data_IF_578961932117
#
_entry.id   IF_578961932117
#
_cell.length_a   1.000
_cell.length_b   1.000
_cell.length_c   1.000
_cell.angle_alpha   90.00
_cell.angle_beta   90.00
_cell.angle_gamma   90.00
#
_symmetry.space_group_name_H-M   'P 1'
#
loop_
_entity.id
_entity.type
_entity.pdbx_description
1 polymer ?
#
# COMPACT_ATOMS: atom_id res chain seq x y z
N UNK A 1 31.71 -13.55 -4.88
CA UNK A 1 31.56 -13.00 -4.15
C UNK A 1 33.28 -12.88 -4.40
N UNK A 2 33.51 -11.90 -4.89
CA UNK A 2 35.00 -11.16 -5.09
C UNK A 2 35.02 -10.10 -3.29
N UNK A 3 35.98 -10.80 -2.80
CA UNK A 3 36.83 -9.95 -1.98
C UNK A 3 38.00 -8.92 -2.09
N UNK A 4 38.09 -7.99 -2.14
CA UNK A 4 39.46 -7.37 -2.80
C UNK A 4 40.12 -6.36 -1.04
N UNK A 5 41.10 -6.12 -1.26
CA UNK A 5 42.00 -5.39 -0.46
C UNK A 5 43.21 -4.52 -1.18
N UNK A 6 43.19 -3.45 -0.41
CA UNK A 6 43.93 -2.09 -1.32
C UNK A 6 44.80 -1.70 -0.06
N UNK A 7 46.12 -1.63 -0.05
CA UNK A 7 46.76 -0.86 0.64
C UNK A 7 46.95 -0.15 -0.36
N UNK A 8 47.42 1.44 0.71
CA UNK A 8 47.56 2.84 0.50
C UNK A 8 48.84 2.78 1.00
N UNK A 9 49.91 4.10 0.11
CA UNK A 9 51.07 4.35 0.66
C UNK A 9 51.41 5.00 1.58
N UNK A 10 49.77 5.54 2.62
CA UNK A 10 49.84 5.80 4.04
C UNK A 10 49.65 4.84 5.15
N UNK A 11 49.84 3.60 4.52
CA UNK A 11 49.88 2.64 5.99
C UNK A 11 48.21 2.03 5.86
N UNK A 12 47.81 2.81 5.06
CA UNK A 12 46.00 2.53 5.23
C UNK A 12 45.54 1.22 4.35
N UNK A 13 44.29 0.30 5.12
CA UNK A 13 43.80 -0.85 4.29
C UNK A 13 42.82 -0.65 3.78
N UNK A 14 41.98 -0.58 2.71
CA UNK A 14 40.51 -0.75 2.20
C UNK A 14 40.29 -2.17 2.04
N UNK A 15 39.28 -2.76 2.69
CA UNK A 15 38.77 -4.06 2.29
C UNK A 15 37.27 -4.01 1.72
N UNK A 16 37.08 -4.70 0.79
CA UNK A 16 35.47 -4.76 0.12
C UNK A 16 35.37 -6.22 0.35
N UNK A 17 34.22 -6.27 1.01
CA UNK A 17 33.97 -7.44 1.62
C UNK A 17 32.16 -7.73 0.96
N UNK A 18 31.84 -8.79 0.41
CA UNK A 18 30.49 -8.73 0.22
C UNK A 18 29.81 -9.43 2.09
N UNK A 19 28.76 -7.98 1.96
CA UNK A 19 27.67 -8.21 3.23
C UNK A 19 27.11 -9.67 3.38
N UNK A 20 26.69 -10.27 2.30
CA UNK A 20 25.89 -11.93 2.57
C UNK A 20 26.68 -12.89 3.17
N UNK A 21 27.68 -13.07 3.28
CA UNK A 21 28.94 -13.91 4.21
C UNK A 21 29.39 -13.36 5.67
N UNK A 22 28.33 -13.75 6.27
CA UNK A 22 29.02 -13.63 8.03
C UNK A 22 30.29 -13.57 8.28
N UNK A 23 30.92 -14.97 8.07
CA UNK A 23 32.45 -14.72 8.31
C UNK A 23 32.97 -13.33 7.87
N UNK A 24 32.89 -12.64 6.40
CA UNK A 24 33.66 -11.23 6.53
C UNK A 24 33.25 -10.37 6.94
N UNK A 25 32.53 -10.07 8.13
CA UNK A 25 32.12 -9.04 9.16
C UNK A 25 32.42 -9.72 9.91
N UNK A 26 33.52 -10.30 10.56
CA UNK A 26 34.03 -11.03 11.88
C UNK A 26 35.42 -10.63 11.93
N UNK A 27 35.67 -10.63 13.26
CA UNK A 27 37.62 -10.78 13.46
C UNK A 27 38.30 -9.37 12.97
N UNK A 28 37.62 -8.48 12.66
CA UNK A 28 38.42 -7.22 12.04
C UNK A 28 38.46 -6.13 12.70
N UNK A 29 39.13 -5.68 13.60
CA UNK A 29 38.79 -3.85 13.88
C UNK A 29 38.69 -2.90 12.66
N UNK A 30 37.55 -2.36 12.47
CA UNK A 30 37.71 -1.59 11.73
C UNK A 30 37.08 0.11 12.08
N UNK A 31 37.86 0.58 11.20
CA UNK A 31 37.37 2.43 12.12
C UNK A 31 36.64 3.21 10.89
N UNK A 32 36.74 2.66 9.71
CA UNK A 32 35.22 3.41 8.94
C UNK A 32 34.78 2.28 8.14
N UNK A 33 33.26 1.81 8.66
CA UNK A 33 32.92 1.07 7.97
C UNK A 33 32.16 1.79 6.73
N UNK A 34 32.07 1.23 5.75
CA UNK A 34 30.86 2.00 4.62
C UNK A 34 29.82 0.69 4.44
N UNK A 35 28.91 0.82 4.72
CA UNK A 35 28.12 -0.17 3.91
C UNK A 35 27.11 0.23 2.38
N UNK A 36 27.24 -0.24 1.48
CA UNK A 36 26.31 0.19 0.29
C UNK A 36 25.14 -0.72 -0.06
N UNK A 37 24.04 -0.33 -0.49
CA UNK A 37 22.72 -0.90 -0.64
C UNK A 37 22.66 -2.02 0.07
N UNK A 38 22.40 -1.34 1.18
CA UNK A 38 22.32 -1.90 2.96
C UNK A 38 20.91 -2.79 2.82
N UNK A 39 19.77 -2.21 2.13
CA UNK A 39 18.48 -3.23 2.02
C UNK A 39 18.37 -4.29 1.16
N UNK A 40 19.83 -4.71 0.86
CA UNK A 40 19.96 -6.08 0.40
C UNK A 40 20.87 -7.08 1.93
N UNK A 41 21.07 -6.59 2.29
CA UNK A 41 21.74 -7.13 3.46
C UNK A 41 20.85 -8.07 4.09
N UNK A 42 21.66 -8.80 4.96
CA UNK A 42 20.71 -10.11 5.66
C UNK A 42 20.41 -9.50 6.84
N UNK A 43 19.25 -9.41 7.37
CA UNK A 43 18.98 -9.53 8.65
C UNK A 43 19.57 -9.92 9.56
N UNK A 44 20.78 -8.63 10.58
CA UNK A 44 21.63 -8.49 11.55
C UNK A 44 22.98 -8.27 11.41
N UNK A 45 23.33 -8.68 10.18
CA UNK A 45 24.25 -8.30 9.31
C UNK A 45 24.83 -6.89 9.42
N UNK A 46 24.08 -6.30 9.39
CA UNK A 46 24.60 -4.22 9.56
C UNK A 46 24.73 -4.53 11.37
N UNK A 47 24.35 -4.73 12.70
CA UNK A 47 24.74 -5.15 13.86
C UNK A 47 26.69 -5.73 13.91
N UNK A 48 26.59 -7.21 13.04
CA UNK A 48 27.51 -7.81 13.20
C UNK A 48 28.79 -6.63 12.35
N UNK A 49 28.38 -6.30 11.39
CA UNK A 49 29.64 -5.26 10.82
C UNK A 49 30.01 -3.76 11.68
N UNK A 50 28.85 -3.25 12.23
CA UNK A 50 29.25 -2.20 13.63
C UNK A 50 29.57 -2.52 14.71
N UNK A 51 29.69 -3.53 15.03
CA UNK A 51 30.49 -3.96 16.18
C UNK A 51 31.77 -4.21 15.76
N UNK A 52 32.54 -4.38 14.46
CA UNK A 52 33.56 -4.04 14.11
C UNK A 52 34.90 -2.66 14.63
N UNK A 53 33.49 -1.66 14.77
CA UNK A 53 33.92 -0.60 14.85
C UNK A 53 34.16 0.13 16.62
N UNK A 54 34.02 -0.89 17.34
CA UNK A 54 33.69 -1.01 18.79
C UNK A 54 35.23 -0.26 18.79
N UNK A 55 35.88 -0.98 18.79
CA UNK A 55 37.50 -0.99 19.48
C UNK A 55 38.13 0.64 18.49
N UNK A 56 37.69 1.51 18.31
CA UNK A 56 37.95 2.54 17.58
C UNK A 56 37.10 3.48 18.32
N UNK A 57 36.26 3.27 19.54
CA UNK A 57 35.57 4.49 20.29
C UNK A 57 35.08 5.18 19.46
N UNK A 58 35.28 6.51 20.13
CA UNK A 58 35.17 7.93 19.34
C UNK A 58 35.43 8.33 18.19
N UNK A 59 36.66 7.55 17.76
CA UNK A 59 37.33 7.66 15.80
C UNK A 59 36.52 6.40 15.31
N UNK A 60 35.71 6.05 15.39
CA UNK A 60 35.10 4.75 14.57
C UNK A 60 33.66 5.66 14.03
N UNK A 61 33.57 5.41 12.64
CA UNK A 61 32.87 5.41 12.22
C UNK A 61 31.83 4.91 10.85
N UNK A 62 30.52 4.85 11.14
CA UNK A 62 29.84 3.84 10.33
C UNK A 62 29.03 4.96 9.43
N UNK A 63 29.41 4.85 7.91
CA UNK A 63 27.92 5.38 6.83
C UNK A 63 27.66 4.28 6.11
N UNK A 64 26.13 4.00 6.22
CA UNK A 64 25.45 3.39 5.54
C UNK A 64 24.53 4.08 4.39
N UNK A 65 24.60 3.64 3.04
CA UNK A 65 23.48 3.90 2.24
C UNK A 65 22.54 2.97 1.64
N UNK A 66 21.39 3.24 1.15
CA UNK A 66 20.54 2.23 0.82
C UNK A 66 19.84 3.18 0.06
N UNK A 67 18.39 2.46 -0.58
CA UNK A 67 17.82 2.91 -0.93
C UNK A 67 16.27 2.34 -0.37
N UNK A 68 15.07 3.16 -0.12
CA UNK A 68 14.40 2.25 0.40
C UNK A 68 14.09 0.70 0.83
N UNK A 69 13.72 -0.02 1.76
CA UNK A 69 13.91 -1.67 1.62
C UNK A 69 12.75 -1.92 2.21
N UNK A 70 12.36 -3.33 3.33
CA UNK A 70 11.41 -3.66 3.58
C UNK A 70 10.78 -2.72 5.15
N UNK A 71 9.52 -1.98 5.71
CA UNK A 71 9.29 -1.52 6.60
C UNK A 71 10.12 -1.99 8.09
N UNK A 72 10.43 -3.38 8.32
CA UNK A 72 10.98 -4.14 8.72
C UNK A 72 12.59 -4.54 9.53
N UNK A 73 13.10 -4.14 8.18
CA UNK A 73 14.23 -4.29 8.03
C UNK A 73 15.23 -3.56 9.04
N UNK A 74 16.54 -3.81 8.69
CA UNK A 74 17.71 -2.86 9.50
C UNK A 74 18.06 -1.95 9.30
N UNK A 75 18.28 -1.45 7.58
CA UNK A 75 18.57 0.10 7.21
C UNK A 75 17.28 0.46 7.83
N UNK A 76 16.03 0.37 7.74
CA UNK A 76 14.52 1.34 8.35
C UNK A 76 14.50 1.53 9.68
N UNK A 77 15.22 0.06 10.39
CA UNK A 77 15.00 0.50 11.72
C UNK A 77 16.50 1.42 12.16
N UNK A 78 17.62 1.46 11.40
CA UNK A 78 18.21 2.52 11.92
C UNK A 78 18.26 3.93 11.52
N UNK A 79 17.67 4.02 10.69
CA UNK A 79 17.09 5.25 9.97
C UNK A 79 16.29 6.03 10.92
N UNK A 80 15.24 5.06 11.42
CA UNK A 80 14.21 5.82 12.43
C UNK A 80 14.80 5.68 14.05
N UNK A 81 16.29 5.69 14.09
CA UNK A 81 17.07 5.85 15.78
C UNK A 81 17.68 7.25 15.21
N UNK A 82 18.06 7.40 13.87
CA UNK A 82 19.14 8.67 13.82
C UNK A 82 17.60 9.72 14.11
N UNK A 83 18.34 11.16 13.87
CA UNK A 83 17.77 12.68 13.33
C UNK A 83 16.90 13.09 12.73
N UNK A 84 17.13 11.66 11.31
CA UNK A 84 16.03 11.86 9.85
C UNK A 84 15.70 13.17 9.46
N UNK A 85 17.02 13.27 8.95
CA UNK A 85 17.16 14.39 8.05
C UNK A 85 16.33 14.58 6.92
N UNK A 86 15.24 15.31 6.65
CA UNK A 86 14.95 15.94 5.44
C UNK A 86 15.32 16.65 4.30
N UNK A 87 15.07 16.51 3.39
CA UNK A 87 16.14 17.65 1.99
C UNK A 87 14.45 18.32 2.17
N UNK A 88 14.62 19.85 2.43
CA UNK A 88 13.89 21.12 2.71
C UNK A 88 14.24 21.96 1.25
N UNK A 89 13.02 22.61 1.07
CA UNK A 89 12.92 23.86 0.27
C UNK A 89 12.41 24.78 0.67
N UNK A 90 12.88 25.94 0.68
CA UNK A 90 11.64 27.59 1.08
C UNK A 90 11.03 27.81 -0.16
N UNK A 91 9.44 27.67 0.12
CA UNK A 91 8.76 28.85 -0.97
C UNK A 91 9.31 29.43 -1.54
N UNK A 92 9.42 30.16 -2.64
CA UNK A 92 9.65 31.19 -3.12
C UNK A 92 8.57 32.55 -2.94
N UNK A 93 7.62 31.96 -3.02
CA UNK A 93 6.25 32.54 -2.85
C UNK A 93 6.09 33.12 -1.43
N UNK A 94 5.76 31.72 -0.70
CA UNK A 94 5.56 32.22 1.00
C UNK A 94 6.52 32.06 1.91
N UNK A 95 7.60 31.89 1.43
CA UNK A 95 8.78 31.86 2.31
C UNK A 95 8.83 30.18 3.63
N UNK A 96 7.70 29.45 3.39
CA UNK A 96 7.30 28.30 4.37
C UNK A 96 8.18 27.73 3.76
N UNK A 97 8.65 26.73 4.83
CA UNK A 97 9.92 25.59 4.39
C UNK A 97 9.03 24.33 4.43
N UNK A 98 9.32 23.12 3.72
CA UNK A 98 9.29 21.93 3.61
C UNK A 98 9.71 21.02 3.15
N UNK A 99 9.14 19.67 3.01
CA UNK A 99 10.08 18.91 2.38
C UNK A 99 9.16 18.73 0.83
N UNK A 100 10.05 17.41 0.20
CA UNK A 100 9.52 16.96 -1.05
C UNK A 100 9.04 15.88 -0.70
N UNK A 101 7.34 15.78 -1.05
CA UNK A 101 6.47 15.87 -0.19
C UNK A 101 5.52 15.04 -1.98
N UNK A 102 5.57 12.99 -1.91
CA UNK A 102 4.51 13.28 -3.45
C UNK A 102 3.30 13.72 -3.52
N UNK A 103 2.48 14.39 -2.55
CA UNK A 103 1.23 14.10 -1.93
C UNK A 103 1.30 15.57 -2.78
N UNK A 104 1.97 16.33 -3.17
CA UNK A 104 2.26 17.87 -3.43
C UNK A 104 2.24 17.93 -4.87
N UNK A 105 2.46 16.66 -5.49
CA UNK A 105 2.79 16.78 -7.10
C UNK A 105 1.24 16.73 -7.81
N UNK A 106 0.73 17.34 -8.61
CA UNK A 106 -0.91 17.33 -9.09
C UNK A 106 -0.15 17.35 -10.84
N UNK A 107 -1.52 16.67 -11.38
CA UNK A 107 -1.89 16.72 -13.25
C UNK A 107 -2.54 16.75 -13.11
N UNK A 108 -2.67 17.59 -14.11
CA UNK A 108 -4.55 17.92 -14.78
C UNK A 108 -5.30 16.30 -15.24
N UNK A 109 -7.09 16.69 -14.60
CA UNK A 109 -7.67 15.35 -14.73
C UNK A 109 -7.87 15.59 -15.98
N UNK A 110 -7.96 15.95 -16.90
CA UNK A 110 -8.04 16.13 -18.84
C UNK A 110 -6.57 14.85 -18.76
N UNK A 111 -5.96 14.65 -18.47
CA UNK A 111 -4.60 13.74 -18.99
C UNK A 111 -5.18 12.52 -18.55
N UNK A 112 -6.92 11.89 -17.97
CA UNK A 112 -7.22 11.17 -18.11
C UNK A 112 -8.27 10.25 -19.29
N UNK A 113 -7.95 9.32 -20.11
CA UNK A 113 -9.11 8.73 -21.34
C UNK A 113 -9.77 7.95 -20.91
N UNK A 114 -10.70 7.28 -21.35
CA UNK A 114 -11.68 6.47 -21.30
C UNK A 114 -10.53 4.72 -21.54
N UNK A 115 -9.60 5.40 -22.33
CA UNK A 115 -8.49 3.45 -22.35
C UNK A 115 -7.38 3.88 -21.22
N UNK A 116 -7.33 4.48 -20.35
CA UNK A 116 -6.26 5.03 -19.54
C UNK A 116 -5.56 6.49 -19.61
N UNK A 117 -4.27 6.92 -19.49
CA UNK A 117 -3.83 8.32 -18.75
C UNK A 117 -3.27 8.49 -20.22
N UNK A 118 -3.36 9.63 -20.73
CA UNK A 118 -2.44 10.21 -21.82
C UNK A 118 -1.08 10.95 -21.18
N UNK A 119 -0.01 9.57 -21.37
CA UNK A 119 0.96 9.84 -20.27
C UNK A 119 1.85 11.06 -21.17
N UNK A 120 1.89 11.94 -22.11
CA UNK A 120 2.45 13.22 -22.39
C UNK A 120 0.99 14.33 -22.08
N UNK A 121 0.27 14.44 -21.53
CA UNK A 121 -0.74 15.15 -21.27
C UNK A 121 -0.70 15.39 -19.88
N UNK A 122 -0.12 13.68 -19.46
CA UNK A 122 -0.16 14.29 -17.49
C UNK A 122 1.50 14.70 -17.19
N UNK A 123 2.74 14.25 -18.33
CA UNK A 123 4.15 14.79 -18.07
C UNK A 123 3.99 16.32 -18.73
N UNK A 124 3.48 17.07 -19.45
CA UNK A 124 3.15 18.66 -19.87
C UNK A 124 2.19 19.20 -18.49
N UNK A 125 1.24 18.61 -17.98
CA UNK A 125 0.54 19.29 -16.77
C UNK A 125 0.73 18.93 -15.62
N UNK A 126 2.30 18.07 -15.21
CA UNK A 126 2.85 17.73 -13.90
C UNK A 126 3.27 19.45 -13.22
N UNK A 127 2.77 19.34 -12.24
CA UNK A 127 3.54 20.71 -11.03
C UNK A 127 3.18 20.12 -9.59
N UNK A 128 4.41 21.11 -9.20
CA UNK A 128 4.31 20.89 -7.56
C UNK A 128 3.51 21.73 -6.90
N UNK A 129 2.98 21.80 -5.98
CA UNK A 129 2.00 22.68 -5.17
C UNK A 129 3.11 23.12 -3.90
N UNK A 130 2.82 23.65 -3.27
CA UNK A 130 3.87 24.52 -2.06
C UNK A 130 2.60 24.31 -1.22
N UNK A 131 2.87 22.97 -0.25
CA UNK A 131 1.98 22.70 0.94
C UNK A 131 1.10 24.02 1.73
N UNK A 132 2.05 25.16 1.89
CA UNK A 132 1.22 25.67 2.90
C UNK A 132 0.64 26.72 1.82
N UNK A 133 1.04 27.65 1.01
CA UNK A 133 0.27 28.66 0.32
C UNK A 133 -0.54 28.01 -1.37
N UNK A 134 -0.39 26.57 -1.35
CA UNK A 134 -0.73 26.00 -3.08
C UNK A 134 -0.09 26.65 -4.24
N UNK A 135 0.81 27.64 -4.42
CA UNK A 135 1.50 28.01 -5.63
C UNK A 135 1.92 26.98 -6.41
N UNK A 136 1.74 26.86 -7.65
CA UNK A 136 2.09 25.83 -8.34
C UNK A 136 3.32 26.38 -8.91
N UNK A 137 4.44 25.45 -9.14
CA UNK A 137 5.69 25.01 -9.72
C UNK A 137 5.68 24.49 -10.63
N UNK A 138 5.92 24.50 -12.08
CA UNK A 138 6.39 23.87 -13.16
C UNK A 138 7.01 23.11 -13.32
N UNK A 139 7.01 22.04 -13.89
CA UNK A 139 7.99 20.83 -14.14
C UNK A 139 9.30 21.08 -14.94
N UNK A 140 10.09 21.88 -15.04
CA UNK A 140 11.29 22.44 -15.87
C UNK A 140 12.26 22.49 -14.44
N UNK A 141 13.31 22.36 -15.42
CA UNK A 141 14.90 22.12 -14.89
C UNK A 141 15.31 23.23 -13.54
N UNK A 142 14.47 24.63 -14.30
CA UNK A 142 15.19 25.81 -13.70
C UNK A 142 14.64 26.55 -12.21
N UNK A 143 12.72 25.69 -12.18
CA UNK A 143 12.06 25.63 -11.19
C UNK A 143 12.87 24.71 -10.39
N UNK A 144 13.59 23.54 -10.46
CA UNK A 144 13.33 22.69 -9.70
C UNK A 144 15.11 23.00 -8.86
N UNK A 145 16.28 23.84 -9.83
CA UNK A 145 17.19 24.67 -9.67
C UNK A 145 17.03 25.90 -8.27
N UNK A 146 15.92 26.41 -8.93
CA UNK A 146 15.47 27.48 -8.02
C UNK A 146 15.15 27.22 -6.37
N UNK A 147 14.30 26.04 -6.80
CA UNK A 147 14.03 25.42 -5.33
C UNK A 147 15.09 24.93 -4.46
N UNK A 148 15.81 24.37 -4.68
CA UNK A 148 17.08 23.48 -4.20
C UNK A 148 18.19 24.54 -3.89
N UNK A 149 18.06 25.89 -4.33
CA UNK A 149 19.10 26.57 -3.88
C UNK A 149 18.93 27.30 -2.93
N UNK A 150 17.76 26.95 -2.34
CA UNK A 150 17.45 27.31 -0.56
C UNK A 150 17.23 26.34 0.35
N UNK A 151 17.41 24.98 -0.79
CA UNK A 151 17.94 23.57 0.33
C UNK A 151 18.50 23.24 1.18
N UNK A 152 18.08 22.71 2.57
CA UNK A 152 18.77 22.43 3.46
C UNK A 152 18.07 21.18 4.15
N UNK A 153 19.15 20.42 4.55
CA UNK A 153 17.96 19.22 5.68
C UNK A 153 18.12 20.13 7.14
N UNK A 154 16.90 19.30 7.26
CA UNK A 154 16.28 19.55 8.77
C UNK A 154 16.14 18.59 9.12
N UNK A 155 16.21 18.48 10.78
CA UNK A 155 15.93 17.40 11.40
C UNK A 155 14.35 17.47 12.01
N UNK A 156 13.98 16.02 11.28
CA UNK A 156 12.99 15.36 11.85
C UNK A 156 12.15 14.86 13.18
N UNK A 157 14.14 13.61 13.80
CA UNK A 157 13.21 13.86 15.09
C UNK A 157 14.53 14.00 15.96
N UNK A 158 14.23 15.39 16.64
CA UNK A 158 14.95 16.21 17.09
C UNK A 158 15.76 15.52 18.56
N UNK A 159 15.05 14.02 19.23
CA UNK A 159 14.95 13.47 20.43
C UNK A 159 16.20 12.45 19.92
N UNK A 160 16.47 12.09 19.25
CA UNK A 160 17.61 10.82 18.95
C UNK A 160 18.92 11.60 19.23
N UNK A 161 19.63 10.42 19.89
CA UNK A 161 21.07 11.05 19.68
C UNK A 161 22.20 11.54 18.71
N UNK A 162 22.63 12.46 19.24
CA UNK A 162 23.90 13.13 18.51
C UNK A 162 24.73 12.77 17.75
N UNK A 163 24.84 11.32 18.16
CA UNK A 163 25.49 10.13 17.32
C UNK A 163 25.18 9.64 16.44
N UNK A 164 23.78 9.65 15.95
CA UNK A 164 23.19 8.94 14.70
C UNK A 164 22.65 10.22 13.88
N UNK A 165 22.88 10.36 12.83
CA UNK A 165 22.58 11.24 12.46
C UNK A 165 21.94 10.73 10.56
N UNK A 166 21.22 10.78 10.25
CA UNK A 166 20.32 10.13 9.29
C UNK A 166 20.00 11.59 8.16
N UNK A 167 20.07 11.34 6.87
CA UNK A 167 20.00 11.72 5.67
C UNK A 167 18.72 11.01 5.17
N UNK A 168 17.56 11.39 4.37
CA UNK A 168 16.99 11.08 3.37
C UNK A 168 16.45 12.27 1.93
N UNK A 169 17.10 11.04 1.21
CA UNK A 169 17.01 12.49 -0.32
C UNK A 169 15.80 11.66 -1.17
N UNK A 170 14.97 12.26 -1.46
CA UNK A 170 13.68 11.96 -2.54
C UNK A 170 13.76 12.18 -3.66
N UNK A 171 13.99 11.05 -4.65
CA UNK A 171 14.45 11.82 -6.32
C UNK A 171 13.21 13.12 -6.48
N UNK A 172 12.09 13.21 -5.70
CA UNK A 172 11.54 14.29 -6.58
C UNK A 172 12.49 16.04 -6.26
N UNK A 173 13.41 16.47 -5.85
CA UNK A 173 14.50 17.14 -5.65
C UNK A 173 15.16 16.99 -6.70
N UNK A 174 15.74 15.82 -7.64
CA UNK A 174 16.20 15.81 -8.87
C UNK A 174 15.58 15.93 -10.34
N UNK A 175 14.99 15.00 -9.81
CA UNK A 175 14.11 14.62 -11.12
C UNK A 175 12.69 15.11 -11.57
N UNK A 176 12.39 14.95 -12.91
CA UNK A 176 11.74 15.67 -13.45
C UNK A 176 9.99 14.69 -12.54
N UNK A 177 8.78 15.71 -12.44
CA UNK A 177 7.71 15.52 -11.42
C UNK A 177 7.15 14.86 -12.46
N UNK A 178 7.05 14.91 -14.05
CA UNK A 178 6.08 14.83 -15.27
C UNK A 178 6.41 13.44 -15.11
N UNK A 179 7.81 12.86 -15.17
CA UNK A 179 8.24 11.39 -15.27
C UNK A 179 8.09 10.84 -14.17
N UNK A 180 7.73 11.00 -13.10
CA UNK A 180 8.03 10.38 -11.81
C UNK A 180 6.10 9.77 -11.97
N UNK A 181 5.56 10.83 -12.05
CA UNK A 181 4.05 10.45 -12.37
C UNK A 181 3.68 9.46 -13.49
N UNK A 182 4.28 9.61 -14.48
CA UNK A 182 4.34 8.41 -15.72
C UNK A 182 4.56 6.89 -15.06
N UNK A 183 5.55 7.08 -14.22
CA UNK A 183 6.06 5.81 -13.56
C UNK A 183 5.15 5.24 -12.54
N UNK A 184 4.61 6.30 -12.20
CA UNK A 184 4.16 6.09 -10.50
C UNK A 184 2.43 4.75 -11.47
N UNK A 185 2.14 6.31 -12.34
CA UNK A 185 0.60 5.84 -12.80
C UNK A 185 0.84 4.36 -13.77
N UNK A 186 2.08 4.20 -14.77
CA UNK A 186 1.98 2.69 -15.13
C UNK A 186 2.29 2.09 -13.85
N UNK A 187 2.62 2.30 -12.71
CA UNK A 187 2.91 1.28 -11.62
C UNK A 187 1.66 0.77 -10.89
N UNK A 188 0.71 1.78 -10.97
CA UNK A 188 -1.13 1.88 -10.44
C UNK A 188 -1.42 0.79 -11.21
N UNK A 189 -1.36 1.53 -12.98
CA UNK A 189 -2.14 0.29 -13.79
C UNK A 189 -1.61 -0.66 -13.62
N UNK A 190 -0.38 -1.72 -13.36
CA UNK A 190 0.33 -2.75 -13.17
C UNK A 190 -0.42 -3.51 -11.99
N UNK A 191 -0.06 -2.56 -10.70
CA UNK A 191 -0.97 -3.07 -10.03
C UNK A 191 -2.43 -3.38 -9.53
N UNK A 192 -3.25 -2.97 -9.89
CA UNK A 192 -4.32 -2.89 -11.10
C UNK A 192 -4.52 -4.46 -11.43
N UNK A 193 -3.78 -5.15 -12.11
CA UNK A 193 -3.49 -6.72 -12.69
C UNK A 193 -2.80 -7.31 -12.20
N UNK A 194 -2.52 -7.13 -11.07
CA UNK A 194 -2.47 -8.09 -9.64
C UNK A 194 -0.93 -7.83 -9.69
N UNK A 195 0.46 -7.28 -10.78
CA UNK A 195 1.65 -6.77 -10.50
C UNK A 195 1.85 -5.78 -9.55
N UNK A 196 2.55 -5.61 -8.28
CA UNK A 196 2.72 -4.42 -7.23
C UNK A 196 4.10 -4.31 -7.16
N UNK A 197 5.14 -4.84 -8.36
CA UNK A 197 6.57 -4.72 -7.86
C UNK A 197 6.95 -3.94 -8.20
N UNK A 198 6.35 -2.95 -9.55
CA UNK A 198 6.58 -1.78 -10.11
C UNK A 198 6.50 -0.54 -9.09
N UNK A 199 4.94 -0.92 -8.49
CA UNK A 199 4.41 0.14 -7.19
C UNK A 199 5.92 -0.05 -5.77
N UNK A 200 6.20 -0.72 -5.95
CA UNK A 200 7.14 -1.30 -4.79
C UNK A 200 8.25 -0.46 -5.31
N UNK A 201 8.74 -1.03 -6.00
CA UNK A 201 10.14 -0.32 -6.97
C UNK A 201 10.05 1.52 -7.00
N UNK A 202 8.88 1.76 -7.13
CA UNK A 202 8.46 3.70 -6.76
C UNK A 202 8.90 4.03 -6.15
N UNK A 203 8.38 3.69 -4.82
CA UNK A 203 8.05 3.75 -3.77
C UNK A 203 9.66 3.77 -3.02
N UNK A 204 10.38 2.97 -3.49
CA UNK A 204 11.52 2.49 -2.40
C UNK A 204 12.68 2.70 -3.36
N UNK A 205 12.93 3.25 -4.51
CA UNK A 205 13.66 3.63 -5.34
C UNK A 205 13.73 5.29 -5.97
N UNK A 206 12.53 6.03 -5.69
CA UNK A 206 12.20 7.45 -6.45
C UNK A 206 11.84 7.86 -5.06
N UNK A 207 10.65 7.54 -4.20
CA UNK A 207 10.64 8.56 -2.76
C UNK A 207 11.46 7.78 -1.99
N UNK A 208 12.56 7.09 -1.95
CA UNK A 208 13.56 6.53 -1.00
C UNK A 208 12.63 6.08 0.44
N UNK A 209 11.48 5.73 -0.11
CA UNK A 209 10.79 5.02 1.39
C UNK A 209 10.48 4.08 1.32
N UNK A 210 10.76 3.36 2.64
CA UNK A 210 10.48 1.69 3.14
C UNK A 210 9.10 1.26 2.18
N UNK A 211 9.07 0.24 1.82
CA UNK A 211 7.93 -0.89 1.37
C UNK A 211 6.79 -1.69 2.94
N UNK A 212 6.38 -1.15 3.41
CA UNK A 212 5.73 -1.76 3.87
C UNK A 212 4.54 -2.45 3.20
N UNK A 213 4.17 -4.16 3.31
CA UNK A 213 3.54 -5.32 2.68
C UNK A 213 2.04 -4.39 3.67
N UNK A 214 1.62 -3.58 4.62
CA UNK A 214 0.44 -3.29 5.20
C UNK A 214 0.32 -3.33 3.76
N UNK A 215 -1.13 -4.03 3.64
CA UNK A 215 -2.15 -4.14 2.93
C UNK A 215 -3.20 -2.45 2.44
N UNK A 216 -1.78 -2.29 1.05
CA UNK A 216 -2.64 -0.59 0.85
C UNK A 216 -4.08 -0.83 0.30
N UNK A 217 -4.84 -0.19 1.42
CA UNK A 217 -6.26 0.67 0.88
C UNK A 217 -6.09 0.69 -0.13
N UNK A 218 -6.73 0.35 -0.87
CA UNK A 218 -6.66 0.90 -2.73
C UNK A 218 -7.23 2.19 -2.31
N UNK A 219 -6.72 3.26 -1.91
CA UNK A 219 -7.83 4.18 -1.90
C UNK A 219 -8.24 4.45 -3.76
N UNK A 220 -9.17 4.11 -3.78
CA UNK A 220 -9.76 4.31 -4.56
C UNK A 220 -10.40 5.47 -4.54
N UNK A 221 -10.48 7.03 -5.26
CA UNK A 221 -10.75 7.51 -5.01
C UNK A 221 -12.13 8.16 -3.93
N UNK A 222 -12.27 7.23 -3.20
CA UNK A 222 -13.66 7.59 -2.78
C UNK A 222 -13.74 9.01 -2.70
N UNK A 223 -14.67 9.31 -4.37
CA UNK A 223 -15.91 10.24 -4.63
C UNK A 223 -16.67 10.03 -2.53
N UNK A 224 -16.77 11.06 -2.33
CA UNK A 224 -17.41 11.03 -1.64
C UNK A 224 -19.06 10.97 -1.57
N UNK A 225 -19.97 10.00 -1.68
CA UNK A 225 -20.90 9.28 -1.78
C UNK A 225 -21.71 10.00 -0.40
N UNK A 226 -22.79 10.42 -0.78
CA UNK A 226 -23.49 10.68 0.55
C UNK A 226 -23.97 9.40 1.36
N UNK A 227 -23.52 8.29 1.26
CA UNK A 227 -23.77 7.18 1.22
C UNK A 227 -23.06 6.66 2.84
N UNK A 228 -23.84 6.42 3.80
CA UNK A 228 -22.88 5.97 5.22
C UNK A 228 -23.48 4.42 5.30
N UNK A 229 -22.62 3.62 5.12
CA UNK A 229 -22.64 2.06 5.70
C UNK A 229 -23.43 1.99 6.69
N UNK A 230 -24.35 1.11 6.36
CA UNK A 230 -25.32 0.65 7.53
C UNK A 230 -26.89 1.15 7.18
N UNK A 231 -26.59 2.43 6.56
CA UNK A 231 -27.78 3.04 6.53
C UNK A 231 -28.98 2.58 5.32
N UNK A 232 -30.12 2.12 5.61
CA UNK A 232 -31.65 1.93 4.46
C UNK A 232 -31.38 1.98 3.42
N UNK A 233 -31.66 1.69 1.85
CA UNK A 233 -31.33 2.08 1.09
C UNK A 233 -33.17 2.42 0.46
N UNK A 234 -33.56 3.47 -0.02
CA UNK A 234 -35.22 3.70 -0.61
C UNK A 234 -35.65 2.74 -1.73
N UNK A 235 -34.30 2.60 -2.35
CA UNK A 235 -34.18 1.26 -3.75
C UNK A 235 -34.24 -0.18 -3.35
N UNK A 236 -34.11 -0.58 -1.72
CA UNK A 236 -33.75 -2.09 -1.41
C UNK A 236 -34.94 -2.58 -2.05
N UNK A 237 -35.01 -3.94 -2.56
CA UNK A 237 -36.28 -4.87 -3.18
C UNK A 237 -36.33 -5.90 -1.99
N UNK A 238 -37.66 -6.35 -1.85
CA UNK A 238 -38.09 -8.02 -0.72
C UNK A 238 -38.07 -8.63 -1.63
N UNK A 239 -37.99 -9.60 -0.94
CA UNK A 239 -38.84 -10.81 -1.50
C UNK A 239 -40.01 -11.56 -0.66
N UNK A 240 -40.99 -11.89 -1.38
CA UNK A 240 -42.05 -12.66 -0.82
C UNK A 240 -42.16 -14.42 -0.35
N UNK A 241 -43.27 -14.55 -0.07
CA UNK A 241 -43.22 -16.32 0.62
C UNK A 241 -43.37 -16.94 -0.35
N UNK A 242 -43.09 -16.73 -1.67
CA UNK A 242 -42.70 -17.79 -2.91
C UNK A 242 -41.10 -17.21 -3.43
N UNK A 243 -41.06 -15.99 -2.47
CA UNK A 243 -38.94 -15.58 -3.39
C UNK A 243 -39.45 -14.83 -4.74
N UNK A 244 -40.70 -14.42 -4.64
CA UNK A 244 -40.40 -13.31 -5.69
C UNK A 244 -39.72 -11.84 -5.60
N UNK A 245 -39.44 -11.31 -6.20
CA UNK A 245 -38.68 -10.19 -5.79
C UNK A 245 -39.52 -9.22 -5.83
N UNK A 246 -39.90 -8.29 -4.69
CA UNK A 246 -40.87 -7.36 -4.45
C UNK A 246 -40.05 -6.07 -4.56
N UNK A 247 -40.07 -5.12 -6.13
CA UNK A 247 -39.28 -3.66 -6.11
C UNK A 247 -40.37 -2.47 -4.96
N UNK A 248 -39.22 -2.06 -4.41
CA UNK A 248 -39.32 -0.74 -3.91
C UNK A 248 -40.31 0.33 -4.31
N UNK A 249 -41.09 1.31 -3.65
CA UNK A 249 -41.76 0.81 -2.54
C UNK A 249 -42.69 -0.60 -2.25
N UNK A 250 -42.66 -1.55 -1.70
CA UNK A 250 -43.47 -2.72 -1.33
C UNK A 250 -43.88 -2.42 0.19
N UNK A 251 -45.19 -2.71 0.64
CA UNK A 251 -45.65 -2.77 1.68
C UNK A 251 -45.70 -3.84 2.74
N UNK A 252 -44.96 -3.72 4.11
CA UNK A 252 -44.12 -4.37 4.44
C UNK A 252 -44.94 -5.51 5.08
N UNK A 253 -46.01 -5.74 5.00
CA UNK A 253 -46.70 -7.53 4.92
C UNK A 253 -46.49 -8.12 3.89
N UNK A 254 -46.49 -7.57 2.46
CA UNK A 254 -45.85 -9.00 1.90
C UNK A 254 -44.69 -9.01 1.57
N UNK A 255 -43.41 -8.42 2.53
CA UNK A 255 -42.36 -8.91 2.62
C UNK A 255 -42.13 -9.81 3.56
N UNK A 256 -41.56 -11.11 2.93
CA UNK A 256 -40.72 -12.22 3.73
C UNK A 256 -39.95 -11.90 4.27
N UNK A 257 -38.46 -11.41 3.21
CA UNK A 257 -37.19 -10.74 3.65
C UNK A 257 -36.78 -9.85 3.13
N UNK A 258 -35.76 -8.95 3.53
CA UNK A 258 -35.38 -7.99 2.68
C UNK A 258 -34.17 -8.43 1.68
N UNK A 259 -34.51 -7.86 0.24
CA UNK A 259 -33.23 -8.50 -0.79
C UNK A 259 -31.76 -8.42 -0.11
N UNK A 260 -31.49 -8.71 1.16
CA UNK A 260 -30.10 -8.99 1.74
C UNK A 260 -29.06 -9.79 1.11
N UNK A 261 -28.23 -9.95 0.88
CA UNK A 261 -27.18 -10.89 0.45
C UNK A 261 -25.60 -11.07 1.12
N UNK A 262 -25.46 -11.84 1.66
CA UNK A 262 -24.42 -12.07 2.52
C UNK A 262 -23.13 -12.92 1.70
N UNK A 263 -22.36 -12.51 1.12
CA UNK A 263 -21.12 -13.60 0.49
C UNK A 263 -19.76 -13.27 1.63
N UNK A 264 -19.44 -15.28 2.02
CA UNK A 264 -18.25 -15.38 2.51
C UNK A 264 -17.34 -16.06 2.00
N UNK A 265 -16.07 -15.79 1.83
CA UNK A 265 -15.04 -16.08 1.36
C UNK A 265 -14.16 -16.63 2.39
N UNK A 266 -14.05 -18.31 2.56
CA UNK A 266 -13.36 -18.88 3.51
C UNK A 266 -11.95 -18.74 3.33
N UNK A 267 -11.10 -18.75 3.99
CA UNK A 267 -9.43 -18.24 4.34
C UNK A 267 -9.21 -19.60 5.42
N UNK A 268 -7.44 -20.08 5.44
CA UNK A 268 -7.02 -21.40 6.53
C UNK A 268 -7.58 -20.70 8.04
N UNK A 269 -8.16 -19.79 8.39
CA UNK A 269 -7.68 -19.38 9.53
C UNK A 269 -8.92 -18.03 10.13
N UNK A 270 -10.13 -17.84 9.08
CA UNK A 270 -10.80 -16.63 9.29
C UNK A 270 -11.78 -17.06 8.29
N UNK A 271 -12.89 -15.94 8.07
CA UNK A 271 -14.07 -16.31 6.72
C UNK A 271 -13.69 -14.42 6.47
N UNK A 272 -13.51 -13.85 5.03
CA UNK A 272 -14.25 -12.19 4.58
C UNK A 272 -15.57 -12.68 4.01
N UNK A 273 -16.24 -11.16 4.69
CA UNK A 273 -17.76 -11.53 4.74
C UNK A 273 -18.20 -9.85 3.98
N UNK A 274 -18.56 -9.96 3.12
CA UNK A 274 -19.12 -9.01 2.16
C UNK A 274 -20.86 -8.77 2.31
N UNK A 275 -21.50 -8.31 3.21
CA UNK A 275 -22.75 -7.67 2.92
C UNK A 275 -23.45 -7.23 2.06
N UNK A 276 -24.56 -7.55 0.80
CA UNK A 276 -25.14 -6.13 0.15
C UNK A 276 -26.99 -6.19 0.32
N UNK A 277 -27.10 -4.86 0.05
CA UNK A 277 -28.25 -4.71 -0.10
C UNK A 277 -28.77 -4.64 -2.04
N UNK A 278 -29.91 -5.02 -2.19
CA UNK A 278 -30.42 -5.20 -4.07
C UNK A 278 -31.47 -4.66 -4.33
N UNK A 279 -31.02 -4.06 -5.45
CA UNK A 279 -32.66 -3.48 -5.76
C UNK A 279 -33.21 -4.50 -6.48
N UNK A 280 -34.72 -4.16 -7.40
CA UNK A 280 -35.22 -5.34 -8.11
C UNK A 280 -34.87 -4.98 -9.27
N UNK A 281 -33.67 -4.35 -9.86
CA UNK A 281 -33.29 -3.72 -11.66
C UNK A 281 -31.32 -4.15 -11.18
N UNK A 282 -31.10 -5.04 -10.31
CA UNK A 282 -30.00 -5.73 -10.57
C UNK A 282 -29.08 -4.57 -9.66
N UNK A 283 -29.34 -3.37 -9.09
CA UNK A 283 -28.58 -2.32 -8.93
C UNK A 283 -28.60 -3.09 -7.19
N UNK A 284 -26.79 -3.11 -6.78
CA UNK A 284 -26.44 -3.29 -5.04
C UNK A 284 -25.40 -2.13 -4.74
N UNK A 285 -25.95 -2.19 -3.29
CA UNK A 285 -25.41 -1.00 -2.25
C UNK A 285 -24.55 -1.59 -1.21
N UNK A 286 -23.72 -1.61 -0.74
CA UNK A 286 -22.55 -2.05 -0.08
C UNK A 286 -22.99 -2.30 1.36
N UNK A 287 -23.74 -3.02 2.41
CA UNK A 287 -23.79 -2.54 3.12
C UNK A 287 -22.81 -2.64 4.38
N UNK A 288 -22.33 -3.93 4.38
CA UNK A 288 -21.11 -3.88 5.20
C UNK A 288 -20.22 -5.46 4.98
N UNK A 289 -19.25 -4.79 5.34
CA UNK A 289 -17.59 -5.49 4.93
C UNK A 289 -17.00 -6.06 6.31
N UNK A 290 -16.32 -7.32 6.79
CA UNK A 290 -15.33 -7.59 7.82
C UNK A 290 -14.69 -8.94 7.60
N UNK A 291 -13.59 -8.76 8.70
CA UNK A 291 -13.22 -10.11 8.71
C UNK A 291 -13.90 -10.63 10.13
N UNK A 292 -14.23 -11.86 9.79
CA UNK A 292 -14.71 -12.52 11.11
C UNK A 292 -13.85 -14.24 11.34
N UNK A 293 -13.75 -14.96 12.38
CA UNK A 293 -12.98 -15.80 12.83
C UNK A 293 -13.76 -16.88 12.62
N UNK A 294 -15.07 -17.07 12.96
CA UNK A 294 -16.14 -18.25 12.89
C UNK A 294 -17.73 -17.97 11.84
N UNK A 295 -18.01 -19.21 11.46
CA UNK A 295 -19.26 -18.88 11.13
C UNK A 295 -20.11 -18.85 12.63
N UNK A 296 -20.53 -18.85 13.96
CA UNK A 296 -21.48 -18.05 14.72
C UNK A 296 -20.93 -16.71 14.47
N UNK A 297 -19.65 -15.90 13.87
CA UNK A 297 -19.84 -14.84 14.06
C UNK A 297 -20.37 -14.45 12.95
N UNK A 298 -20.44 -14.97 11.53
CA UNK A 298 -21.20 -15.13 10.20
C UNK A 298 -22.51 -14.59 11.14
N UNK A 299 -23.12 -15.62 11.91
CA UNK A 299 -25.02 -15.78 11.83
C UNK A 299 -25.23 -14.79 12.66
N UNK A 300 -24.17 -13.61 13.76
CA UNK A 300 -24.53 -12.95 14.40
C UNK A 300 -24.45 -11.79 13.79
N UNK A 301 -23.79 -11.81 12.44
CA UNK A 301 -24.02 -10.41 11.22
C UNK A 301 -24.82 -10.31 10.55
N UNK A 302 -25.10 -11.85 10.32
CA UNK A 302 -26.66 -11.82 9.36
C UNK A 302 -28.28 -11.56 10.37
N UNK A 303 -27.62 -11.94 11.35
CA UNK A 303 -29.28 -11.76 11.87
C UNK A 303 -28.93 -10.10 12.26
N UNK A 304 -27.96 -9.27 12.72
CA UNK A 304 -27.52 -8.05 12.87
C UNK A 304 -27.88 -7.30 11.83
N UNK A 305 -27.85 -7.73 10.73
CA UNK A 305 -28.22 -6.91 9.42
C UNK A 305 -29.72 -7.40 8.38
N UNK A 306 -30.44 -8.30 9.27
CA UNK A 306 -31.72 -8.95 8.73
C UNK A 306 -31.57 -9.25 7.53
N UNK A 307 -30.87 -10.46 7.73
CA UNK A 307 -30.26 -11.54 6.80
C UNK A 307 -30.91 -12.64 6.34
N UNK A 308 -31.70 -12.87 5.42
CA UNK A 308 -32.55 -13.75 6.01
C UNK A 308 -30.85 -15.23 5.48
N UNK A 309 -31.37 -16.39 6.32
CA UNK A 309 -30.04 -17.61 6.15
C UNK A 309 -30.08 -17.96 5.00
N UNK A 310 -30.89 -17.98 4.14
CA UNK A 310 -30.74 -18.71 2.54
C UNK A 310 -30.78 -17.72 1.95
N UNK A 311 -30.07 -16.57 2.15
CA UNK A 311 -29.14 -15.33 1.54
C UNK A 311 -27.80 -15.08 1.76
N UNK A 312 -27.44 -16.09 2.93
CA UNK A 312 -26.46 -16.46 3.16
C UNK A 312 -25.19 -17.49 2.21
N UNK A 313 -24.08 -16.85 1.17
CA UNK A 313 -23.79 -17.51 0.20
C UNK A 313 -22.54 -17.71 0.65
N UNK A 314 -21.39 -19.11 0.72
CA UNK A 314 -20.13 -19.08 1.24
C UNK A 314 -19.60 -20.33 0.04
N UNK A 315 -18.19 -19.36 0.03
CA UNK A 315 -17.17 -20.60 -0.70
C UNK A 315 -17.19 -21.51 -0.18
N UNK A 316 -16.95 -22.93 -1.12
CA UNK A 316 -16.44 -23.91 -0.93
C UNK A 316 -14.94 -24.78 -1.14
N UNK A 317 -14.49 -23.95 -2.18
CA UNK A 317 -13.56 -23.88 -2.76
C UNK A 317 -12.49 -24.37 -1.69
N UNK A 318 -12.54 -24.02 -0.30
CA UNK A 318 -11.33 -24.31 0.96
C UNK A 318 -12.42 -24.98 1.69
N UNK A 319 -11.75 -26.06 2.44
CA UNK A 319 -12.29 -26.72 3.40
C UNK A 319 -13.70 -27.20 3.61
N UNK A 320 -13.83 -27.55 2.13
CA UNK A 320 -15.33 -28.10 1.65
C UNK A 320 -15.94 -28.90 2.40
N UNK A 321 -15.82 -29.58 3.27
CA UNK A 321 -16.38 -30.79 4.24
C UNK A 321 -16.77 -30.30 5.36
N UNK A 322 -15.96 -28.91 5.87
CA UNK A 322 -16.49 -27.91 7.03
C UNK A 322 -17.84 -27.03 6.36
N UNK A 323 -16.97 -26.33 5.42
CA UNK A 323 -18.32 -25.39 4.69
C UNK A 323 -19.22 -26.14 4.47
N UNK A 324 -19.53 -27.43 4.01
CA UNK A 324 -20.75 -28.30 3.95
C UNK A 324 -21.73 -27.88 5.07
N UNK A 325 -21.02 -28.71 6.09
CA UNK A 325 -21.47 -29.11 7.36
C UNK A 325 -21.63 -27.75 8.28
N UNK A 326 -21.05 -25.95 8.10
CA UNK A 326 -21.29 -25.46 8.64
C UNK A 326 -22.51 -25.01 7.66
N UNK A 327 -22.94 -25.15 6.46
CA UNK A 327 -23.97 -24.72 5.92
C UNK A 327 -25.04 -25.16 6.07
N UNK A 328 -25.52 -26.69 5.97
CA UNK A 328 -26.20 -27.15 6.05
C UNK A 328 -26.81 -27.37 8.08
N UNK A 329 -25.78 -26.85 8.69
CA UNK A 329 -26.74 -26.52 10.20
C UNK A 329 -27.07 -25.06 10.16
N UNK A 330 -27.04 -24.54 9.63
CA UNK A 330 -27.61 -23.00 9.21
C UNK A 330 -28.76 -22.86 8.15
N UNK A 331 -28.64 -23.35 7.49
CA UNK A 331 -29.38 -23.38 6.06
C UNK A 331 -28.37 -22.17 4.98
N UNK A 332 -27.57 -22.04 5.21
CA UNK A 332 -27.28 -21.77 4.22
C UNK A 332 -26.66 -22.00 2.89
N UNK A 333 -26.52 -21.56 1.39
CA UNK A 333 -25.88 -22.16 0.30
C UNK A 333 -24.62 -22.19 0.45
N UNK A 334 -23.73 -23.19 0.18
CA UNK A 334 -22.53 -23.39 -0.21
C UNK A 334 -22.06 -23.15 -1.72
N UNK A 335 -21.12 -22.18 -2.08
CA UNK A 335 -20.82 -22.42 -3.58
C UNK A 335 -19.90 -22.83 -3.97
N UNK A 336 -19.91 -23.78 -4.76
CA UNK A 336 -18.44 -24.14 -5.62
C UNK A 336 -18.00 -23.93 -7.14
N UNK A 337 -17.08 -23.37 -7.46
CA UNK A 337 -16.52 -22.87 -8.67
C UNK A 337 -16.77 -24.08 -9.63
N UNK A 338 -17.00 -24.01 -10.86
CA UNK A 338 -16.52 -24.89 -12.07
C UNK A 338 -16.04 -24.24 -12.92
N UNK A 339 -14.77 -24.67 -13.25
CA UNK A 339 -14.39 -24.12 -14.53
C UNK A 339 -14.59 -24.09 -15.85
N UNK A 340 -15.71 -24.34 -15.85
CA UNK A 340 -16.67 -23.98 -17.37
C UNK A 340 -17.00 -22.53 -17.13
N UNK A 341 -16.26 -21.99 -18.81
CA UNK A 341 -16.81 -20.63 -18.70
C UNK A 341 -18.23 -20.35 -19.26
N UNK A 342 -19.36 -21.64 -19.35
CA UNK A 342 -20.67 -20.82 -19.73
C UNK A 342 -21.35 -22.06 -18.92
N UNK A 343 -23.24 -22.16 -18.50
CA UNK A 343 -23.48 -23.20 -18.08
C UNK A 343 -24.92 -22.55 -18.84
N UNK A 344 -25.82 -23.59 -19.38
CA UNK A 344 -26.63 -23.75 -20.28
C UNK A 344 -28.10 -23.80 -18.85
N UNK A 345 -28.54 -22.53 -19.26
CA UNK A 345 -30.08 -22.30 -18.33
C UNK A 345 -31.03 -23.61 -18.67
N UNK A 346 -31.32 -24.24 -18.78
CA UNK A 346 -32.70 -24.90 -19.13
C UNK A 346 -33.73 -24.46 -18.58
N UNK A 347 -34.38 -23.56 -19.48
CA UNK A 347 -35.96 -22.89 -19.00
C UNK A 347 -36.81 -24.68 -19.44
N UNK A 348 -37.67 -23.92 -18.98
CA UNK A 348 -39.33 -24.86 -18.36
C UNK A 348 -39.57 -25.93 -19.90
N UNK A 349 -38.86 -25.68 -21.33
CA UNK A 349 -39.77 -25.35 -22.11
C UNK A 349 -38.48 -26.31 -23.01
N UNK A 350 -37.07 -26.42 -22.58
CA UNK A 350 -36.12 -26.98 -23.31
C UNK A 350 -35.03 -26.22 -23.74
#
# INVERSE_FOLDING_TARGET
NKTAIKQFTNGMTLWVLGAHNKTNLQRRSIRWLIGDECWRWPTGHMAEAEARVTAFGWLGKCLFMSQGGHADDDMTKRHLMTDQREWTFACPECQARQPYQWEQIKWSADARTEQGWDYAAVRASTVMLCASCQAEFPDDDRTRKRLNQAGCYVRQNPTASPENVGFHWNALCAMSWGRLAELYLRAKQSAKLGDIEPLKIFYQKRLGQPWAEAYEDYSVDLTQSDYRLGEDWEKEAALDKSGHVLPAPYEASMASAKLRIITVDCQMDHVFVVARSWAADGSSRLLWHEKLISFDDVSNLAQRLEVHPSLVFVDAGYATYDVYRGCAARRWTALMGDARTTYQHRLPNG
#
